data_IF_811198293439
#
_entry.id   IF_811198293439
#
_cell.length_a   1.000
_cell.length_b   1.000
_cell.length_c   1.000
_cell.angle_alpha   90.00
_cell.angle_beta   90.00
_cell.angle_gamma   90.00
#
_symmetry.space_group_name_H-M   'P 1'
#
loop_
_entity.id
_entity.type
_entity.pdbx_description
1 polymer ?
#
# COMPACT_ATOMS: atom_id res chain seq x y z
N UNK A 1 12.53 -19.45 -4.66
CA UNK A 1 11.58 -19.15 -3.46
C UNK A 1 10.45 -18.84 -4.49
N UNK A 2 9.10 -19.92 -4.29
CA UNK A 2 7.87 -19.48 -5.46
C UNK A 2 7.57 -18.29 -5.78
N UNK A 3 7.51 -17.07 -4.71
CA UNK A 3 7.23 -15.62 -4.93
C UNK A 3 7.95 -15.58 -6.71
N UNK A 4 9.19 -15.51 -6.65
CA UNK A 4 10.14 -14.95 -7.64
C UNK A 4 10.09 -15.31 -8.95
N UNK A 5 9.83 -16.79 -8.85
CA UNK A 5 9.47 -17.73 -10.48
C UNK A 5 8.09 -16.88 -10.50
N UNK A 6 6.63 -17.39 -9.84
CA UNK A 6 5.59 -17.15 -10.05
C UNK A 6 6.00 -15.45 -10.77
N UNK A 7 6.28 -14.32 -9.86
CA UNK A 7 6.04 -13.29 -10.59
C UNK A 7 6.98 -13.17 -11.66
N UNK A 8 7.93 -13.87 -11.96
CA UNK A 8 8.69 -13.63 -13.50
C UNK A 8 8.12 -14.00 -14.40
N UNK A 9 6.95 -15.31 -14.12
CA UNK A 9 6.11 -16.16 -15.10
C UNK A 9 4.87 -15.25 -15.31
N UNK A 10 4.24 -14.05 -14.42
CA UNK A 10 3.37 -13.01 -14.52
C UNK A 10 3.59 -12.18 -15.27
N UNK A 11 5.11 -11.63 -14.98
CA UNK A 11 5.32 -10.48 -16.32
C UNK A 11 5.82 -11.16 -17.11
N UNK A 12 6.11 -12.17 -17.24
CA UNK A 12 6.41 -12.72 -18.85
C UNK A 12 4.79 -13.14 -19.62
N UNK A 13 4.39 -13.68 -19.14
CA UNK A 13 2.79 -13.59 -19.51
C UNK A 13 1.64 -13.00 -19.66
N UNK A 14 2.45 -11.28 -19.27
CA UNK A 14 1.29 -10.43 -19.16
C UNK A 14 0.84 -9.68 -20.74
N UNK A 15 1.78 -10.04 -21.14
CA UNK A 15 1.62 -9.75 -23.16
C UNK A 15 0.29 -10.46 -23.40
N UNK A 16 0.45 -11.83 -23.57
CA UNK A 16 -0.62 -12.87 -23.59
C UNK A 16 -1.93 -12.84 -22.78
N UNK A 17 -1.20 -12.57 -21.49
CA UNK A 17 -2.87 -12.13 -21.47
C UNK A 17 -3.70 -11.21 -21.38
N UNK A 18 -2.67 -9.55 -21.71
CA UNK A 18 -3.70 -8.88 -22.35
C UNK A 18 -4.16 -8.57 -23.86
N UNK A 19 -3.35 -10.05 -24.65
CA UNK A 19 -3.99 -10.20 -25.45
C UNK A 19 -5.29 -11.30 -25.41
N UNK A 20 -5.16 -12.10 -24.39
CA UNK A 20 -6.63 -12.89 -24.33
C UNK A 20 -7.42 -11.96 -23.93
N UNK A 21 -7.55 -10.90 -23.11
CA UNK A 21 -8.37 -10.19 -23.00
C UNK A 21 -9.14 -9.12 -23.99
N UNK A 22 -8.20 -9.09 -24.78
CA UNK A 22 -8.22 -7.96 -26.09
C UNK A 22 -9.80 -9.08 -26.76
N UNK A 23 -9.38 -10.33 -27.09
CA UNK A 23 -10.20 -11.42 -27.37
C UNK A 23 -11.53 -11.52 -27.05
N UNK A 24 -11.85 -10.93 -26.00
CA UNK A 24 -13.20 -11.00 -25.54
C UNK A 24 -14.11 -10.14 -25.97
N UNK A 25 -15.45 -10.52 -26.30
CA UNK A 25 -16.45 -9.83 -26.72
C UNK A 25 -17.11 -8.49 -26.21
N UNK A 26 -16.75 -8.70 -24.60
CA UNK A 26 -17.28 -6.99 -24.02
C UNK A 26 -16.16 -6.51 -23.59
N UNK A 27 -14.24 -6.92 -23.76
CA UNK A 27 -13.46 -5.59 -23.31
C UNK A 27 -13.30 -5.33 -24.78
N UNK A 28 -13.41 -6.11 -25.91
CA UNK A 28 -13.10 -5.47 -27.39
C UNK A 28 -13.47 -4.15 -27.26
N UNK A 29 -14.82 -4.31 -27.51
CA UNK A 29 -16.12 -3.17 -27.24
C UNK A 29 -15.41 -2.25 -26.29
N UNK A 30 -14.75 -2.17 -25.41
CA UNK A 30 -14.80 -1.42 -24.41
C UNK A 30 -13.40 -0.54 -25.14
N UNK A 31 -12.48 -1.37 -25.32
CA UNK A 31 -11.03 -1.53 -26.01
C UNK A 31 -11.25 -0.20 -27.07
N UNK A 32 -12.45 -0.31 -27.98
CA UNK A 32 -12.49 0.26 -28.82
C UNK A 32 -12.62 1.76 -28.73
N UNK A 33 -13.62 2.00 -27.52
CA UNK A 33 -13.99 3.12 -27.22
C UNK A 33 -12.63 3.91 -25.98
N UNK A 34 -12.12 3.24 -25.74
CA UNK A 34 -11.04 3.85 -24.53
C UNK A 34 -9.47 3.74 -24.79
N UNK A 35 -9.12 2.68 -25.31
CA UNK A 35 -7.32 2.50 -26.17
C UNK A 35 -7.27 2.00 -24.85
N UNK A 36 -7.93 1.48 -24.00
CA UNK A 36 -6.79 0.84 -22.37
C UNK A 36 -6.15 -0.27 -22.31
N UNK A 37 -6.56 -0.97 -23.49
CA UNK A 37 -5.31 -2.19 -23.61
C UNK A 37 -4.35 -1.67 -24.52
N UNK A 38 -4.37 -1.05 -25.54
CA UNK A 38 -3.28 -0.32 -26.49
C UNK A 38 -2.47 0.82 -25.61
N UNK A 39 -3.04 1.06 -24.67
CA UNK A 39 -1.91 2.05 -23.78
C UNK A 39 -1.44 1.13 -22.59
N UNK A 40 -2.25 0.09 -22.23
CA UNK A 40 -1.30 -0.75 -21.60
C UNK A 40 -0.40 -1.96 -22.07
N UNK A 41 -0.52 -2.07 -23.25
CA UNK A 41 0.22 -2.88 -23.83
C UNK A 41 1.64 -2.19 -24.37
N UNK A 42 1.50 -0.56 -24.36
CA UNK A 42 2.47 0.14 -25.37
C UNK A 42 3.31 0.46 -23.72
N UNK A 43 2.58 0.15 -22.91
CA UNK A 43 3.47 0.84 -21.17
C UNK A 43 4.31 -0.66 -20.67
N UNK A 44 3.68 -1.73 -21.13
CA UNK A 44 3.81 -3.13 -20.84
C UNK A 44 5.54 -3.11 -21.65
N UNK A 45 5.35 -3.20 -23.27
CA UNK A 45 6.26 -3.07 -23.89
C UNK A 45 7.35 -1.52 -23.72
N UNK A 46 7.14 -0.81 -23.28
CA UNK A 46 8.32 -0.24 -22.89
C UNK A 46 8.95 -0.43 -21.59
N UNK A 47 8.16 -1.24 -20.20
CA UNK A 47 8.72 -1.72 -19.60
C UNK A 47 9.48 -3.32 -19.95
N UNK A 48 8.87 -3.69 -20.77
CA UNK A 48 9.77 -5.67 -21.35
C UNK A 48 10.98 -5.17 -22.08
N UNK A 49 11.00 -3.78 -22.99
CA UNK A 49 11.81 -3.48 -24.14
C UNK A 49 13.11 -2.98 -23.13
N UNK A 50 12.94 -2.59 -22.21
CA UNK A 50 14.42 -2.45 -21.48
C UNK A 50 14.25 -3.37 -20.38
N UNK A 51 15.14 -4.44 -21.40
CA UNK A 51 15.54 -5.75 -20.88
C UNK A 51 16.29 -5.85 -19.20
N UNK A 52 17.29 -4.60 -19.47
CA UNK A 52 17.96 -4.77 -18.48
C UNK A 52 16.99 -4.56 -17.27
N UNK A 53 15.66 -4.45 -16.60
CA UNK A 53 14.63 -3.56 -15.50
C UNK A 53 15.00 -5.27 -14.97
N UNK A 54 14.17 -6.42 -16.35
CA UNK A 54 13.43 -7.54 -16.16
C UNK A 54 15.11 -8.26 -15.63
N UNK A 55 15.89 -8.20 -16.28
CA UNK A 55 17.28 -8.32 -16.11
C UNK A 55 17.69 -8.23 -14.70
N UNK A 56 18.00 -7.27 -14.29
CA UNK A 56 18.29 -6.38 -13.32
C UNK A 56 17.39 -7.13 -12.09
N UNK A 57 15.76 -7.11 -11.99
CA UNK A 57 15.07 -7.19 -11.26
C UNK A 57 14.75 -9.12 -10.94
N UNK A 58 15.37 -9.78 -12.01
CA UNK A 58 14.70 -11.12 -11.68
C UNK A 58 16.12 -11.83 -12.60
N UNK A 59 17.42 -11.32 -13.12
CA UNK A 59 18.57 -12.12 -13.82
C UNK A 59 18.94 -12.77 -13.32
N UNK A 60 19.34 -14.01 -13.74
CA UNK A 60 19.88 -15.23 -13.62
C UNK A 60 20.46 -15.41 -11.97
N UNK A 61 21.48 -16.96 -11.91
CA UNK A 61 21.35 -16.85 -10.44
C UNK A 61 22.46 -16.00 -9.64
N UNK A 62 22.92 -15.23 -10.12
CA UNK A 62 24.04 -13.96 -10.28
C UNK A 62 23.33 -12.67 -9.55
N UNK A 63 22.10 -12.52 -10.69
CA UNK A 63 20.88 -11.48 -10.28
C UNK A 63 20.20 -11.48 -9.41
N UNK A 64 19.64 -12.42 -8.96
CA UNK A 64 19.36 -13.04 -8.03
C UNK A 64 19.95 -13.00 -6.56
N UNK A 65 21.47 -13.62 -6.44
CA UNK A 65 22.24 -13.42 -5.40
C UNK A 65 22.90 -11.86 -5.44
N UNK A 66 22.62 -11.20 -6.04
CA UNK A 66 22.70 -9.23 -5.74
C UNK A 66 21.62 -9.01 -5.20
N UNK A 67 20.27 -9.50 -5.95
CA UNK A 67 18.63 -9.04 -5.32
C UNK A 67 18.77 -9.27 -4.11
N UNK A 68 19.19 -10.49 -3.81
CA UNK A 68 18.80 -11.13 -2.25
C UNK A 68 19.75 -10.64 -1.50
N UNK A 69 21.19 -10.01 -2.07
CA UNK A 69 22.34 -9.86 -0.79
C UNK A 69 21.69 -8.50 -0.69
N UNK A 70 21.90 -7.83 -1.42
CA UNK A 70 21.30 -6.32 -1.60
C UNK A 70 19.81 -5.84 -0.79
N UNK A 71 19.14 -6.71 -1.12
CA UNK A 71 17.69 -6.71 -0.64
C UNK A 71 17.72 -7.16 1.39
N UNK A 72 18.93 -8.17 1.46
CA UNK A 72 19.17 -8.40 3.30
C UNK A 72 20.15 -7.19 3.49
N UNK A 73 21.14 -6.78 2.48
CA UNK A 73 21.69 -5.66 3.54
C UNK A 73 20.74 -4.46 3.75
N UNK A 74 19.99 -4.36 3.06
CA UNK A 74 19.14 -2.87 3.17
C UNK A 74 18.30 -3.30 4.12
N UNK A 75 17.74 -4.58 4.31
CA UNK A 75 16.71 -4.75 5.50
C UNK A 75 17.27 -4.99 6.55
N UNK A 76 18.45 -5.39 7.03
CA UNK A 76 19.52 -5.37 7.64
C UNK A 76 19.60 -3.78 8.30
N UNK A 77 20.13 -2.85 7.46
CA UNK A 77 20.25 -1.45 7.61
C UNK A 77 19.33 -1.26 7.91
N UNK A 78 17.90 -0.66 7.13
CA UNK A 78 16.42 -0.61 7.93
C UNK A 78 16.05 -1.40 9.30
N UNK A 79 16.13 -2.15 9.90
CA UNK A 79 16.30 -2.89 10.85
C UNK A 79 17.33 -2.07 12.29
N UNK A 80 18.73 -1.95 12.02
CA UNK A 80 19.39 -1.57 12.81
C UNK A 80 19.11 0.08 12.87
N UNK A 81 18.46 0.90 11.36
CA UNK A 81 18.56 1.97 12.31
C UNK A 81 16.65 2.19 12.79
N UNK A 82 15.98 1.46 12.43
CA UNK A 82 14.71 1.31 13.36
C UNK A 82 15.36 0.71 14.93
N UNK A 83 15.86 -0.13 15.18
CA UNK A 83 16.15 -0.21 16.58
C UNK A 83 17.06 0.75 17.11
N UNK A 84 17.65 1.86 16.49
CA UNK A 84 18.63 3.10 16.87
C UNK A 84 17.88 3.95 16.84
N UNK A 85 16.81 4.56 16.41
CA UNK A 85 15.84 5.43 16.08
C UNK A 85 14.78 5.08 17.63
N UNK A 86 14.33 3.81 17.73
CA UNK A 86 13.57 2.87 19.02
C UNK A 86 14.15 3.41 20.30
N UNK A 87 15.67 2.98 20.31
CA UNK A 87 16.43 3.26 21.38
C UNK A 87 16.82 4.49 22.04
N UNK A 88 16.73 5.62 20.54
CA UNK A 88 17.08 7.21 20.50
C UNK A 88 16.37 8.01 20.89
N UNK A 89 15.12 7.39 20.33
CA UNK A 89 13.64 8.47 20.28
C UNK A 89 13.57 8.84 22.12
N UNK A 90 13.61 8.57 23.17
CA UNK A 90 13.49 9.56 23.98
C UNK A 90 14.53 10.54 24.64
N UNK A 91 15.95 9.95 23.84
CA UNK A 91 16.96 11.16 23.86
C UNK A 91 16.70 11.82 22.77
N UNK A 92 16.08 12.05 21.76
CA UNK A 92 15.71 12.90 21.05
C UNK A 92 14.40 13.63 21.46
N UNK A 93 13.66 13.21 21.77
CA UNK A 93 12.46 13.95 22.35
C UNK A 93 13.14 14.85 23.66
N UNK A 94 13.68 14.38 24.45
CA UNK A 94 14.90 15.40 25.75
C UNK A 94 15.30 16.42 25.11
N UNK A 95 16.18 16.04 23.84
CA UNK A 95 17.21 17.30 23.08
C UNK A 95 15.92 18.09 22.50
N UNK A 96 14.89 17.58 21.99
CA UNK A 96 13.72 18.82 21.27
C UNK A 96 12.85 19.62 21.98
N UNK A 97 12.59 19.35 23.21
CA UNK A 97 12.30 19.46 24.67
C UNK A 97 12.99 20.79 25.11
N UNK A 98 14.26 20.58 24.84
CA UNK A 98 15.06 22.02 25.48
C UNK A 98 14.87 23.25 25.07
N UNK A 99 14.80 23.62 23.39
CA UNK A 99 13.86 23.95 22.83
C UNK A 99 12.81 25.11 22.91
N UNK A 100 11.71 24.43 24.10
CA UNK A 100 10.91 24.73 24.40
C UNK A 100 10.62 25.13 25.43
N UNK A 101 10.16 26.63 25.91
CA UNK A 101 10.16 27.01 27.45
C UNK A 101 9.94 26.28 28.41
N UNK A 102 10.01 26.11 29.70
CA UNK A 102 10.26 25.30 30.89
C UNK A 102 8.72 25.07 30.97
N UNK A 103 8.10 26.36 31.04
CA UNK A 103 6.37 26.29 31.39
C UNK A 103 5.77 25.62 30.35
N UNK A 104 5.97 25.10 29.12
CA UNK A 104 5.45 24.52 28.25
C UNK A 104 5.62 22.86 28.02
N UNK A 105 7.00 22.79 28.50
CA UNK A 105 7.43 21.45 28.15
C UNK A 105 6.75 20.37 28.29
N UNK A 106 6.14 19.97 29.44
CA UNK A 106 4.95 18.79 29.69
C UNK A 106 4.41 18.70 28.76
N UNK A 107 2.67 19.93 28.22
CA UNK A 107 2.13 19.73 27.57
C UNK A 107 3.18 19.49 26.10
N UNK A 108 4.07 19.87 25.72
CA UNK A 108 4.72 20.03 24.61
C UNK A 108 5.40 17.86 24.33
N UNK A 109 5.83 17.72 25.25
CA UNK A 109 5.99 16.14 26.05
C UNK A 109 4.92 15.38 25.59
N UNK A 110 3.85 15.79 26.19
CA UNK A 110 2.28 14.86 26.12
C UNK A 110 1.92 14.67 24.74
N UNK A 111 2.39 15.91 23.46
CA UNK A 111 1.96 15.82 22.47
C UNK A 111 2.78 15.45 21.57
N UNK A 112 4.00 15.40 21.79
CA UNK A 112 4.52 14.78 21.02
C UNK A 112 4.77 13.14 21.02
N UNK A 113 4.56 12.68 22.18
CA UNK A 113 4.45 11.11 22.55
C UNK A 113 2.91 10.82 21.97
N UNK A 114 1.74 11.77 21.95
CA UNK A 114 0.83 10.90 21.46
C UNK A 114 0.56 11.17 20.14
N UNK A 115 1.12 12.00 19.51
CA UNK A 115 1.76 11.79 17.47
C UNK A 115 2.54 10.65 17.80
N UNK A 116 3.11 10.30 18.28
CA UNK A 116 4.07 9.00 17.70
C UNK A 116 3.42 7.66 18.03
N UNK A 117 2.54 7.69 19.39
CA UNK A 117 1.71 6.32 19.71
C UNK A 117 0.44 6.67 18.43
N UNK A 118 0.00 7.78 18.22
CA UNK A 118 -0.94 7.72 17.03
C UNK A 118 -0.27 7.28 15.30
N UNK A 119 0.76 8.06 15.07
CA UNK A 119 1.43 7.40 13.72
C UNK A 119 1.31 5.91 13.68
N UNK A 120 2.42 5.64 15.40
CA UNK A 120 2.50 4.21 15.10
C UNK A 120 1.34 3.16 15.13
N UNK A 121 0.37 3.43 15.73
CA UNK A 121 -0.70 2.71 15.48
C UNK A 121 -1.68 2.75 14.68
N UNK A 122 -1.64 4.26 13.56
CA UNK A 122 -1.77 3.66 11.91
C UNK A 122 -1.11 3.18 11.00
N UNK A 123 0.06 3.26 11.07
CA UNK A 123 0.90 1.92 10.66
C UNK A 123 0.93 1.01 11.02
N UNK A 124 1.15 0.63 11.99
CA UNK A 124 0.79 -0.81 12.48
C UNK A 124 -0.83 -1.70 11.99
N UNK A 125 -1.74 -0.61 12.02
CA UNK A 125 -3.00 -1.06 11.69
C UNK A 125 -3.04 -1.50 9.97
N UNK A 126 -2.72 -0.29 9.26
CA UNK A 126 -2.43 -0.12 7.51
C UNK A 126 -1.59 -2.01 7.22
N UNK A 127 -0.54 -1.90 8.24
CA UNK A 127 0.40 -2.95 7.69
C UNK A 127 -0.73 -4.52 7.81
N UNK A 128 -1.50 -4.71 9.23
CA UNK A 128 -2.40 -5.81 9.83
C UNK A 128 -3.60 -5.81 8.63
N UNK A 129 -4.11 -4.49 7.99
CA UNK A 129 -4.81 -4.28 6.83
C UNK A 129 -4.50 -5.52 5.79
N UNK A 130 -3.44 -4.75 5.36
CA UNK A 130 -2.54 -5.05 3.91
C UNK A 130 -2.21 -6.72 3.99
N UNK A 131 -1.90 -7.08 4.82
CA UNK A 131 -1.62 -8.76 5.04
C UNK A 131 -2.97 -9.44 5.15
N UNK A 132 -3.85 -9.08 5.70
CA UNK A 132 -5.38 -9.54 5.62
C UNK A 132 -6.01 -9.77 4.19
N UNK A 133 -6.07 -8.60 3.66
CA UNK A 133 -6.33 -8.42 2.26
C UNK A 133 -5.26 -9.07 1.54
N UNK A 134 -3.90 -9.40 1.60
CA UNK A 134 -3.43 -10.48 1.08
C UNK A 134 -3.29 -11.63 1.24
N UNK A 135 -4.03 -12.41 2.37
CA UNK A 135 -3.91 -13.69 3.00
C UNK A 135 -5.59 -14.18 2.20
N UNK A 136 -6.26 -13.12 1.80
CA UNK A 136 -7.83 -13.06 1.29
C UNK A 136 -7.51 -13.46 -0.07
N UNK A 137 -6.92 -12.62 -0.73
CA UNK A 137 -6.67 -12.81 -2.03
C UNK A 137 -5.75 -13.89 -2.42
N UNK A 138 -4.79 -14.47 -1.25
CA UNK A 138 -4.16 -15.55 -1.50
C UNK A 138 -5.09 -17.03 -1.42
N UNK A 139 -6.27 -17.10 -1.20
CA UNK A 139 -7.27 -17.76 -0.45
C UNK A 139 -8.17 -18.19 -1.62
N UNK A 140 -8.30 -16.88 -1.89
CA UNK A 140 -9.18 -16.62 -3.34
C UNK A 140 -8.53 -16.86 -4.75
N UNK A 141 -7.35 -17.17 -4.40
CA UNK A 141 -6.32 -17.29 -6.07
C UNK A 141 -6.64 -18.75 -5.85
N UNK A 142 -6.66 -19.47 -4.77
CA UNK A 142 -6.21 -21.36 -5.01
C UNK A 142 -7.15 -21.31 -4.94
N UNK A 143 -8.94 -20.89 -4.99
CA UNK A 143 -9.65 -21.46 -5.26
C UNK A 143 -10.33 -21.34 -6.59
N UNK A 144 -10.26 -20.32 -7.26
CA UNK A 144 -10.14 -20.08 -8.14
C UNK A 144 -9.13 -20.63 -9.46
N UNK A 145 -8.28 -21.14 -8.83
CA UNK A 145 -6.71 -21.84 -9.52
C UNK A 145 -6.59 -20.54 -10.54
N UNK A 146 -6.15 -19.52 -10.17
CA UNK A 146 -5.56 -18.36 -10.69
C UNK A 146 -4.25 -18.70 -11.03
N UNK A 147 -3.80 -18.00 -12.11
CA UNK A 147 -2.20 -18.29 -12.06
C UNK A 147 -1.11 -17.68 -11.28
N UNK A 148 -0.02 -18.16 -10.62
CA UNK A 148 0.95 -17.48 -9.81
C UNK A 148 0.32 -16.93 -8.50
N UNK A 149 -0.92 -17.45 -7.77
CA UNK A 149 -1.46 -16.83 -6.73
C UNK A 149 -0.15 -16.09 -5.71
N UNK A 150 0.84 -16.52 -5.49
CA UNK A 150 1.43 -16.03 -4.62
C UNK A 150 1.84 -14.55 -4.95
N UNK A 151 1.88 -14.39 -6.26
CA UNK A 151 2.82 -13.15 -7.02
C UNK A 151 1.41 -12.08 -6.66
N UNK A 152 0.32 -12.79 -7.43
CA UNK A 152 -0.86 -11.84 -6.97
C UNK A 152 -1.43 -11.53 -5.55
N UNK A 153 -1.10 -12.15 -4.42
CA UNK A 153 -1.39 -11.92 -3.31
C UNK A 153 0.02 -11.23 -2.87
N UNK A 154 1.34 -10.78 -3.36
CA UNK A 154 2.10 -9.93 -2.91
C UNK A 154 2.10 -8.37 -3.61
N UNK A 155 1.24 -8.96 -4.81
CA UNK A 155 0.99 -7.03 -5.63
C UNK A 155 -0.38 -6.59 -4.49
N UNK A 156 -1.17 -6.76 -4.33
CA UNK A 156 -2.10 -6.58 -3.69
C UNK A 156 -1.37 -6.03 -1.64
N UNK A 157 -0.78 -7.26 -1.40
CA UNK A 157 -0.33 -6.58 -0.01
C UNK A 157 0.63 -4.93 -0.01
N UNK A 158 1.09 -4.97 -1.90
CA UNK A 158 1.70 -3.73 -1.65
C UNK A 158 0.57 -2.53 -2.07
N UNK A 159 -0.11 -3.07 -2.68
CA UNK A 159 -1.11 -2.16 -3.22
C UNK A 159 -2.04 -1.73 -1.84
N UNK A 160 -2.02 -2.47 -0.61
CA UNK A 160 -2.67 -2.42 0.57
C UNK A 160 -2.26 -1.27 1.53
N UNK A 161 -1.23 -0.89 1.34
CA UNK A 161 0.04 0.30 1.83
C UNK A 161 -0.65 1.52 1.04
N UNK A 162 -1.16 1.50 0.11
CA UNK A 162 -2.51 2.81 -0.20
C UNK A 162 -3.45 3.18 0.06
N UNK A 163 -3.42 4.01 1.61
CA UNK A 163 -5.21 3.93 2.05
C UNK A 163 -5.78 4.38 0.76
N UNK A 164 -7.20 3.55 0.97
CA UNK A 164 -8.90 4.07 -0.07
C UNK A 164 -8.36 3.23 -1.25
N UNK A 165 -6.96 3.94 -1.86
CA UNK A 165 -7.18 3.49 -3.46
C UNK A 165 -6.47 1.94 -3.75
N UNK A 166 -5.57 1.79 -2.73
CA UNK A 166 -5.34 0.44 -2.77
C UNK A 166 -5.86 -0.82 -2.90
N UNK A 167 -6.97 -1.08 -2.60
CA UNK A 167 -8.15 -2.41 -2.78
C UNK A 167 -8.66 -1.78 -4.00
N UNK A 168 -9.35 -0.43 -4.46
CA UNK A 168 -9.52 -0.75 -5.92
C UNK A 168 -8.53 -1.22 -7.04
N UNK A 169 -7.17 -0.72 -6.65
CA UNK A 169 -6.44 -1.42 -7.66
C UNK A 169 -6.03 -2.71 -7.53
N UNK A 170 -6.07 -3.43 -6.48
CA UNK A 170 -6.15 -5.07 -6.13
C UNK A 170 -7.21 -5.77 -6.89
N UNK A 171 -8.37 -5.58 -6.60
CA UNK A 171 -9.75 -5.64 -7.32
C UNK A 171 -9.30 -5.39 -8.44
N UNK A 172 -9.23 -4.76 -9.31
CA UNK A 172 -9.13 -4.58 -10.61
C UNK A 172 -8.09 -5.27 -11.15
N UNK A 173 -7.06 -5.60 -10.63
CA UNK A 173 -5.67 -6.63 -11.47
C UNK A 173 -6.40 -8.21 -10.88
N UNK A 174 -6.61 -8.10 -9.37
CA UNK A 174 -7.25 -9.78 -9.28
C UNK A 174 -8.52 -9.99 -10.42
N UNK A 175 -9.31 -9.55 -10.54
CA UNK A 175 -10.41 -9.29 -11.45
C UNK A 175 -10.24 -9.33 -13.08
N UNK A 176 -9.07 -8.60 -13.26
CA UNK A 176 -8.80 -8.76 -14.55
C UNK A 176 -7.88 -10.48 -14.98
N UNK A 177 -7.01 -11.03 -13.86
CA UNK A 177 -6.37 -11.81 -14.11
C UNK A 177 -7.79 -13.03 -14.22
N UNK A 178 -8.54 -12.85 -13.35
CA UNK A 178 -9.46 -13.96 -13.53
C UNK A 178 -10.27 -14.46 -14.23
N UNK A 179 -10.88 -13.04 -14.96
CA UNK A 179 -11.22 -12.79 -16.30
C UNK A 179 -10.16 -13.72 -17.73
N UNK A 180 -9.17 -13.84 -17.21
CA UNK A 180 -8.67 -14.17 -18.80
C UNK A 180 -8.32 -15.97 -18.84
N UNK A 181 -8.83 -16.41 -17.46
CA UNK A 181 -9.51 -17.78 -17.60
C UNK A 181 -10.77 -17.67 -17.52
N UNK A 182 -11.84 -17.19 -17.54
CA UNK A 182 -12.86 -17.56 -17.74
C UNK A 182 -14.14 -15.91 -17.42
N UNK A 183 -14.90 -15.89 -17.80
CA UNK A 183 -15.98 -14.86 -17.37
C UNK A 183 -16.45 -14.99 -16.10
N UNK A 184 -16.94 -16.22 -16.00
CA UNK A 184 -17.16 -16.60 -14.31
C UNK A 184 -16.46 -16.65 -13.36
N UNK A 185 -14.96 -17.04 -13.61
CA UNK A 185 -14.30 -16.86 -12.48
C UNK A 185 -13.80 -15.10 -12.24
N UNK A 186 -13.90 -14.75 -13.27
CA UNK A 186 -13.69 -12.57 -13.27
C UNK A 186 -15.05 -12.36 -12.47
N UNK A 187 -16.04 -12.53 -12.47
CA UNK A 187 -17.31 -12.04 -12.09
C UNK A 187 -17.14 -12.96 -10.20
N UNK A 188 -17.11 -14.02 -10.26
CA UNK A 188 -16.89 -14.26 -9.14
C UNK A 188 -15.91 -13.43 -7.89
N UNK A 189 -14.31 -13.51 -8.51
CA UNK A 189 -13.57 -12.13 -7.93
C UNK A 189 -13.49 -11.18 -7.51
N UNK A 190 -14.15 -10.20 -8.68
CA UNK A 190 -14.92 -9.30 -8.69
C UNK A 190 -16.27 -9.08 -7.30
N UNK A 191 -16.79 -10.06 -7.40
CA UNK A 191 -17.79 -10.00 -6.21
C UNK A 191 -17.21 -10.62 -4.90
N UNK A 192 -16.58 -11.32 -4.54
CA UNK A 192 -16.03 -12.18 -3.38
C UNK A 192 -15.08 -11.01 -2.43
N UNK A 193 -14.03 -9.97 -3.98
CA UNK A 193 -13.23 -8.57 -3.28
C UNK A 193 -14.21 -7.68 -3.05
N UNK A 194 -15.12 -7.09 -3.68
CA UNK A 194 -16.03 -6.71 -3.25
C UNK A 194 -17.03 -6.52 -1.55
N UNK A 195 -17.01 -8.13 -1.76
CA UNK A 195 -17.88 -8.17 -0.21
C UNK A 195 -16.88 -8.08 0.93
N UNK A 196 -15.24 -9.24 0.54
CA UNK A 196 -14.39 -8.49 1.57
C UNK A 196 -13.88 -7.54 1.96
N UNK A 197 -14.06 -6.20 0.62
CA UNK A 197 -13.62 -4.67 1.27
C UNK A 197 -15.05 -4.11 2.02
N UNK A 198 -16.20 -4.91 1.83
CA UNK A 198 -17.42 -4.11 2.46
C UNK A 198 -17.16 -4.71 4.11
N UNK A 199 -16.71 -5.62 3.85
CA UNK A 199 -16.73 -6.63 5.78
C UNK A 199 -15.57 -5.55 6.01
N UNK A 200 -13.92 -5.32 5.50
CA UNK A 200 -12.95 -4.92 5.93
C UNK A 200 -13.43 -3.78 6.46
N UNK A 201 -14.18 -2.50 5.23
CA UNK A 201 -14.40 -1.45 5.56
C UNK A 201 -15.95 -0.86 6.87
N UNK A 202 -16.85 -2.15 7.10
CA UNK A 202 -17.42 -1.45 8.18
C UNK A 202 -17.27 -2.74 9.58
N UNK A 203 -16.07 -3.62 9.33
CA UNK A 203 -16.22 -4.47 10.70
C UNK A 203 -14.69 -4.26 10.91
N UNK A 204 -13.62 -4.61 10.02
CA UNK A 204 -12.31 -4.67 10.49
C UNK A 204 -11.67 -3.58 10.85
N UNK A 205 -11.63 -2.68 9.52
CA UNK A 205 -11.26 -1.09 9.98
C UNK A 205 -11.07 -0.12 11.07
N UNK A 206 -13.07 -0.29 11.86
CA UNK A 206 -13.52 0.08 12.98
C UNK A 206 -12.39 -0.31 13.85
N UNK A 207 -12.70 -1.78 13.89
CA UNK A 207 -12.30 -2.62 14.95
C UNK A 207 -10.64 -2.31 15.36
N UNK A 208 -9.97 -2.33 14.22
CA UNK A 208 -8.59 -2.26 14.10
C UNK A 208 -8.17 -0.48 14.40
N UNK A 209 -8.80 0.12 13.81
CA UNK A 209 -7.95 1.78 13.87
C UNK A 209 -8.62 2.37 14.92
N UNK A 210 -9.55 1.90 15.71
CA UNK A 210 -10.24 2.56 17.26
C UNK A 210 -9.41 3.54 17.52
N UNK A 211 -8.32 3.18 17.67
CA UNK A 211 -7.06 4.22 18.10
C UNK A 211 -6.33 5.10 17.89
N UNK A 212 -6.48 4.69 16.18
CA UNK A 212 -5.28 4.96 15.54
C UNK A 212 -5.63 6.83 14.93
N UNK A 213 -7.24 7.12 14.48
CA UNK A 213 -7.49 8.47 13.85
C UNK A 213 -9.22 8.80 14.16
N UNK A 214 -9.58 10.17 14.25
CA UNK A 214 -10.34 10.79 14.25
C UNK A 214 -10.40 11.88 13.06
N UNK A 215 -9.71 11.11 11.99
CA UNK A 215 -9.90 12.34 10.95
C UNK A 215 -11.12 12.42 9.77
N UNK A 216 -11.64 13.23 9.86
CA UNK A 216 -12.65 13.36 8.92
C UNK A 216 -12.19 13.07 7.27
N UNK A 217 -13.63 12.43 6.41
CA UNK A 217 -12.82 11.11 5.25
C UNK A 217 -12.03 12.14 4.23
N UNK A 218 -13.11 13.65 3.86
CA UNK A 218 -12.35 14.65 3.09
C UNK A 218 -10.88 15.02 3.44
N UNK A 219 -10.18 14.97 4.80
CA UNK A 219 -9.15 15.21 5.12
C UNK A 219 -8.18 13.96 4.75
N UNK A 220 -8.70 12.99 4.79
CA UNK A 220 -8.14 11.46 4.59
C UNK A 220 -8.02 11.53 2.87
N UNK A 221 -8.64 11.76 2.14
CA UNK A 221 -8.25 12.19 0.51
C UNK A 221 -7.82 13.05 0.53
N UNK A 222 -7.57 14.17 0.72
CA UNK A 222 -6.59 15.13 0.17
C UNK A 222 -5.58 15.35 1.01
N UNK A 223 -5.32 14.89 2.05
CA UNK A 223 -3.77 14.07 2.84
C UNK A 223 -3.22 13.14 1.88
N UNK A 224 -3.93 12.29 1.70
CA UNK A 224 -3.22 11.20 0.61
C UNK A 224 -3.01 11.41 -0.36
N UNK A 225 -3.80 12.42 -1.63
CA UNK A 225 -3.38 12.43 -2.57
C UNK A 225 -1.72 13.74 -2.81
N UNK A 226 -2.15 14.57 -1.93
CA UNK A 226 -0.73 15.59 -1.65
C UNK A 226 0.70 14.67 -1.25
N UNK A 227 -0.06 13.99 -0.68
CA UNK A 227 1.07 13.05 -0.19
C UNK A 227 1.84 11.91 -0.94
N UNK A 228 0.87 11.63 -1.75
CA UNK A 228 1.37 10.67 -2.57
C UNK A 228 1.79 11.39 -4.08
N UNK A 229 1.26 12.38 -4.53
CA UNK A 229 2.03 13.53 -5.04
C UNK A 229 3.24 13.87 -4.94
N UNK A 230 3.85 14.02 -3.77
CA UNK A 230 5.05 14.49 -2.87
C UNK A 230 6.11 13.37 -3.26
N UNK A 231 5.97 12.13 -2.07
CA UNK A 231 6.87 11.47 -2.01
C UNK A 231 6.54 9.84 -2.20
N UNK A 232 5.55 9.75 -3.43
CA UNK A 232 4.89 8.54 -4.11
C UNK A 232 4.73 7.88 -3.04
N UNK A 233 4.50 6.72 -3.42
CA UNK A 233 3.84 5.42 -2.20
C UNK A 233 3.85 5.53 -0.46
N UNK A 234 4.99 5.78 -0.15
CA UNK A 234 5.70 6.50 1.11
C UNK A 234 4.84 7.81 1.46
N UNK A 235 4.91 8.99 0.85
CA UNK A 235 4.36 10.05 1.24
C UNK A 235 2.69 9.95 1.35
N UNK A 236 2.17 8.98 0.53
CA UNK A 236 0.72 8.46 0.80
C UNK A 236 -0.07 7.65 1.95
N UNK A 237 1.21 6.63 2.21
CA UNK A 237 1.27 5.65 3.26
C UNK A 237 1.15 7.03 4.34
N UNK A 238 1.96 7.73 4.55
CA UNK A 238 2.29 8.66 5.78
C UNK A 238 1.38 10.02 5.87
N UNK A 239 0.69 10.44 5.00
CA UNK A 239 -0.09 11.25 4.76
C UNK A 239 -1.38 11.62 5.80
N UNK A 240 -1.48 10.15 6.29
CA UNK A 240 -2.94 10.65 6.71
C UNK A 240 -2.39 10.27 8.19
N UNK A 241 -1.45 9.98 8.80
CA UNK A 241 -1.10 10.14 10.10
C UNK A 241 -0.52 11.09 10.52
N UNK A 242 0.14 12.08 9.25
CA UNK A 242 0.68 13.36 9.48
C UNK A 242 -0.72 14.40 9.81
N UNK A 243 -1.77 13.96 8.65
CA UNK A 243 -3.07 14.96 9.10
C UNK A 243 -3.09 15.10 9.94
N UNK A 244 -3.32 13.55 11.01
CA UNK A 244 -4.06 13.65 11.66
C UNK A 244 -3.56 14.04 13.01
N UNK A 245 -1.99 14.17 13.23
CA UNK A 245 -1.02 15.10 13.94
C UNK A 245 -1.54 16.27 14.10
N UNK A 246 -1.47 17.28 12.85
CA UNK A 246 -1.78 18.77 12.71
C UNK A 246 -3.38 18.30 13.33
N UNK A 247 -4.54 17.64 13.10
CA UNK A 247 -5.64 18.23 12.91
C UNK A 247 -5.21 18.07 14.97
N UNK A 248 -5.06 17.56 15.64
CA UNK A 248 -4.32 17.12 17.23
C UNK A 248 -3.81 18.10 17.78
N UNK A 249 -2.57 18.45 16.51
CA UNK A 249 -1.68 19.60 17.60
C UNK A 249 -3.08 21.41 16.83
N UNK A 250 -3.91 21.35 16.33
CA UNK A 250 -4.80 22.18 16.11
C UNK A 250 -5.97 22.23 17.33
N UNK A 251 -6.47 21.14 17.67
CA UNK A 251 -7.54 20.83 18.83
C UNK A 251 -6.94 21.06 20.02
N UNK A 252 -5.42 20.49 20.47
CA UNK A 252 -4.92 20.50 21.90
C UNK A 252 -3.87 22.33 21.79
N UNK A 253 -4.28 22.82 21.03
CA UNK A 253 -2.96 23.92 20.58
C UNK A 253 -3.68 25.21 20.34
N UNK A 254 -4.23 24.93 19.11
CA UNK A 254 -5.47 26.56 18.65
C UNK A 254 -6.60 26.91 19.05
N UNK A 255 -7.60 25.97 18.94
CA UNK A 255 -8.95 25.82 19.37
C UNK A 255 -8.93 26.47 20.93
N UNK A 256 -8.50 25.71 21.88
CA UNK A 256 -8.35 26.45 22.92
C UNK A 256 -7.88 27.77 24.17
N UNK A 257 -6.96 28.09 22.87
CA UNK A 257 -6.68 29.73 22.72
C UNK A 257 -7.64 30.66 21.94
N UNK A 258 -8.40 30.12 21.11
CA UNK A 258 -9.55 30.94 20.43
C UNK A 258 -10.66 31.03 21.39
N UNK A 259 -11.12 30.14 21.73
CA UNK A 259 -12.28 30.09 22.74
C UNK A 259 -11.79 31.21 24.01
N UNK A 260 -10.76 31.68 24.18
CA UNK A 260 -10.09 32.33 25.71
C UNK A 260 -10.37 33.86 24.83
N UNK A 261 -10.49 34.21 23.87
CA UNK A 261 -10.30 35.32 23.48
C UNK A 261 -11.48 35.88 22.75
#
# INVERSE_FOLDING_TARGET
PPVISQGSSLITSAPSLLKDLETHPLIADLNSQFGIIDTLQKKLSEVTSDGTLIISAFGGVVGVGKTVLSGAFTGITVLILTLYFIVGLPQATNFGLRFVPATRRDRVSKLTFAIIARVGSFVGSQIAIAFMASIFVLILSFILDLPSPFAIAMIVLVCGFIPLIGHYIGSTIVTMIALTQSLLYGVIALVAYVVYVQIENYVVTPRIMKRALNVPGAVTIIAALLGTSLLGLIGGLLAVPIAASIILILEEVVFPQTEKN
#
